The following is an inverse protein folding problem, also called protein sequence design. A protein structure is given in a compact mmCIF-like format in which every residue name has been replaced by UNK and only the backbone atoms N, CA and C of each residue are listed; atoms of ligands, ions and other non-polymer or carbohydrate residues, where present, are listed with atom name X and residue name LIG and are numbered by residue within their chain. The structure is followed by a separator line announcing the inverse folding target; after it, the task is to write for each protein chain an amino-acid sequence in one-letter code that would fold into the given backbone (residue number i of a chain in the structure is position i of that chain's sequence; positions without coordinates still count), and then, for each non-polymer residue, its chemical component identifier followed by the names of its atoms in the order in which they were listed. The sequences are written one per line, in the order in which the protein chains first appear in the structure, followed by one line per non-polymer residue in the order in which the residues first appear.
data_IF_399011576091
#
_entry.id   IF_399011576091
#
_cell.length_a   1.000
_cell.length_b   1.000
_cell.length_c   1.000
_cell.angle_alpha   90.00
_cell.angle_beta   90.00
_cell.angle_gamma   90.00
#
_symmetry.space_group_name_H-M   'P 1'
#
loop_
_entity.id
_entity.type
_entity.pdbx_description
1 polymer ?
#
# COMPACT_ATOMS: atom_id res chain seq x y z
N UNK A 1 -8.34 18.03 0.36
CA UNK A 1 -7.52 17.38 -0.93
C UNK A 1 -7.55 15.83 -0.34
N UNK A 2 -8.27 15.30 -1.15
CA UNK A 2 -8.43 14.04 -0.41
C UNK A 2 -6.48 13.52 -0.74
N UNK A 3 -6.22 12.29 0.44
CA UNK A 3 -4.37 11.92 -0.32
C UNK A 3 -5.09 10.58 -0.78
N UNK A 4 -3.64 10.61 -1.71
CA UNK A 4 -3.72 8.60 -2.70
C UNK A 4 -3.07 7.96 -1.52
N UNK A 5 -3.00 7.09 -2.37
CA UNK A 5 -2.23 5.41 -1.65
C UNK A 5 -0.67 6.20 -0.99
N UNK A 6 0.18 7.13 -2.22
CA UNK A 6 1.36 6.99 -1.13
C UNK A 6 0.94 8.51 -1.03
N UNK A 7 0.21 9.03 -0.34
CA UNK A 7 0.73 10.09 0.44
C UNK A 7 -0.11 11.48 -0.67
N UNK A 8 -0.21 11.16 -1.63
CA UNK A 8 -0.16 12.24 -3.05
C UNK A 8 -1.30 13.32 -2.68
N UNK A 9 -1.29 14.30 -2.61
CA UNK A 9 -2.26 15.75 -2.49
C UNK A 9 -3.03 15.50 -3.49
N UNK A 10 -4.10 14.82 -4.65
CA UNK A 10 -4.56 15.15 -6.17
C UNK A 10 -5.99 15.94 -5.76
N UNK A 11 -6.48 16.82 -6.36
CA UNK A 11 -8.12 17.39 -6.36
C UNK A 11 -8.83 16.29 -6.90
N UNK A 12 -9.94 16.13 -6.52
CA UNK A 12 -10.86 14.53 -6.35
C UNK A 12 -12.10 14.92 -7.71
N UNK A 13 -11.92 15.30 -8.20
CA UNK A 13 -12.73 16.06 -9.31
C UNK A 13 -12.10 15.85 -10.49
N UNK A 14 -12.36 14.85 -11.55
CA UNK A 14 -11.84 14.51 -12.97
C UNK A 14 -10.93 15.57 -13.40
N UNK A 15 -11.37 16.90 -13.86
CA UNK A 15 -11.13 18.51 -14.86
C UNK A 15 -9.79 18.34 -13.91
N UNK A 16 -9.98 19.23 -12.80
CA UNK A 16 -9.23 19.66 -11.68
C UNK A 16 -7.49 18.35 -11.47
N UNK A 17 -8.01 16.71 -11.52
CA UNK A 17 -6.96 15.81 -11.91
C UNK A 17 -6.16 16.05 -13.24
N UNK A 18 -7.01 16.44 -14.34
CA UNK A 18 -6.54 16.47 -15.49
C UNK A 18 -5.46 17.39 -15.65
N UNK A 19 -6.07 18.24 -15.37
CA UNK A 19 -5.03 19.87 -15.45
C UNK A 19 -3.71 20.03 -14.40
N UNK A 20 -4.33 19.10 -13.45
CA UNK A 20 -2.68 18.95 -12.60
C UNK A 20 -1.77 17.69 -13.60
N UNK A 21 -2.43 16.99 -13.77
CA UNK A 21 -1.75 15.88 -14.98
C UNK A 21 -0.78 16.37 -15.52
N UNK A 22 -1.57 17.28 -16.36
CA UNK A 22 -1.17 18.49 -17.77
C UNK A 22 -0.02 19.19 -16.95
N UNK A 23 0.05 19.94 -15.81
CA UNK A 23 1.05 20.82 -15.35
C UNK A 23 2.08 20.09 -14.79
N UNK A 24 1.98 18.34 -14.20
CA UNK A 24 3.36 17.70 -13.94
C UNK A 24 3.90 17.36 -15.27
N UNK A 25 3.13 16.69 -16.38
CA UNK A 25 3.75 16.21 -17.33
C UNK A 25 4.72 17.50 -18.25
N UNK A 26 4.10 18.89 -17.84
CA UNK A 26 4.70 19.77 -18.42
C UNK A 26 6.13 20.90 -17.56
N UNK A 27 5.99 20.28 -16.20
CA UNK A 27 6.79 20.49 -15.29
C UNK A 27 6.87 21.92 -14.74
N UNK A 28 5.62 22.26 -14.93
CA UNK A 28 5.01 23.07 -13.92
C UNK A 28 4.81 23.12 -12.38
N UNK A 29 4.43 21.68 -12.13
CA UNK A 29 5.00 21.39 -11.32
C UNK A 29 5.62 19.82 -10.73
N UNK A 30 6.33 19.97 -9.45
CA UNK A 30 6.50 19.03 -9.29
C UNK A 30 5.89 17.55 -8.47
N UNK A 31 5.71 16.54 -9.05
CA UNK A 31 5.50 15.25 -8.61
C UNK A 31 6.13 14.66 -7.67
N UNK A 32 6.34 15.60 -6.71
CA UNK A 32 7.24 14.70 -5.58
C UNK A 32 6.03 13.82 -4.43
N UNK A 33 6.46 12.92 -4.56
CA UNK A 33 5.44 11.41 -3.58
C UNK A 33 6.63 12.09 -1.90
N UNK A 34 5.71 12.44 -0.91
CA UNK A 34 6.09 12.45 0.20
C UNK A 34 6.31 11.31 0.72
N UNK A 35 8.25 11.49 0.95
CA UNK A 35 8.64 9.88 2.17
C UNK A 35 7.43 9.67 2.85
N UNK A 36 7.09 8.49 2.81
CA UNK A 36 6.04 7.94 3.93
C UNK A 36 6.72 7.59 5.22
N UNK A 37 7.68 8.30 5.93
CA UNK A 37 8.47 8.57 6.83
C UNK A 37 8.99 6.83 7.60
N UNK A 38 9.35 5.84 6.66
CA UNK A 38 9.31 4.67 6.91
C UNK A 38 11.08 4.58 6.55
N UNK A 39 11.80 3.83 7.61
CA UNK A 39 13.12 3.12 7.56
C UNK A 39 12.69 2.35 6.12
N UNK A 40 13.45 2.84 4.85
CA UNK A 40 13.32 2.20 3.88
C UNK A 40 14.27 0.09 3.66
N UNK A 41 15.10 0.50 4.53
CA UNK A 41 15.91 -0.85 4.99
C UNK A 41 14.77 -1.88 5.69
N UNK A 42 14.15 -1.43 6.90
CA UNK A 42 13.01 -1.86 7.41
C UNK A 42 12.07 -2.64 6.76
N UNK A 43 11.48 -1.46 5.49
CA UNK A 43 10.58 -1.98 4.56
C UNK A 43 11.05 -3.18 3.50
N UNK A 44 12.85 -3.02 3.63
CA UNK A 44 12.94 -4.21 2.64
C UNK A 44 13.32 -5.69 3.01
N UNK A 45 13.73 -5.93 4.38
CA UNK A 45 13.83 -6.64 5.64
C UNK A 45 12.07 -7.24 5.91
N UNK A 46 11.46 -6.49 5.96
CA UNK A 46 10.18 -6.90 6.19
C UNK A 46 9.06 -7.70 4.94
N UNK A 47 10.10 -6.81 3.50
CA UNK A 47 9.20 -7.98 2.59
C UNK A 47 10.37 -9.10 2.02
N UNK A 48 10.92 -9.28 2.46
CA UNK A 48 11.98 -10.54 2.50
C UNK A 48 12.00 -11.42 3.37
N UNK A 49 11.12 -11.27 4.33
CA UNK A 49 11.12 -11.95 5.82
C UNK A 49 9.52 -12.56 5.48
N UNK A 50 8.34 -11.80 5.07
CA UNK A 50 7.17 -12.25 5.18
C UNK A 50 7.51 -13.11 3.64
N UNK A 51 7.98 -13.06 2.55
CA UNK A 51 8.41 -13.76 1.23
C UNK A 51 8.63 -14.93 1.88
N UNK A 52 9.64 -15.40 2.60
CA UNK A 52 10.63 -16.51 2.83
C UNK A 52 9.54 -17.15 3.96
N UNK A 53 8.92 -17.03 4.67
CA UNK A 53 7.97 -17.17 5.76
C UNK A 53 6.81 -17.99 5.29
N UNK A 54 6.15 -17.30 4.22
CA UNK A 54 5.46 -17.88 3.08
C UNK A 54 6.42 -18.79 2.46
N UNK A 55 6.84 -18.86 1.83
CA UNK A 55 7.57 -19.82 0.87
C UNK A 55 7.77 -21.08 1.90
N UNK A 56 8.22 -20.93 3.54
CA UNK A 56 8.57 -22.30 4.17
C UNK A 56 7.11 -23.06 4.89
N UNK A 57 6.37 -22.29 4.20
CA UNK A 57 4.64 -22.85 4.81
C UNK A 57 4.41 -23.94 4.42
N UNK A 58 3.71 -24.99 4.60
CA UNK A 58 2.97 -25.91 3.78
C UNK A 58 1.23 -25.67 3.63
N UNK A 59 1.01 -25.75 2.76
CA UNK A 59 -0.51 -25.28 2.14
C UNK A 59 -1.38 -25.85 3.44
N UNK A 60 -1.19 -27.05 3.61
CA UNK A 60 -2.14 -27.39 5.08
C UNK A 60 -2.44 -26.30 6.58
N UNK A 61 -1.04 -26.11 6.46
CA UNK A 61 -0.32 -24.71 8.27
C UNK A 61 -1.08 -23.63 7.45
N UNK A 62 -0.85 -23.16 6.33
CA UNK A 62 -1.61 -21.90 6.02
C UNK A 62 -2.87 -21.90 5.59
N UNK A 63 -3.82 -22.78 5.27
CA UNK A 63 -5.06 -23.26 5.40
C UNK A 63 -5.97 -23.11 6.90
N UNK A 64 -4.59 -23.51 7.89
CA UNK A 64 -5.34 -23.44 9.50
C UNK A 64 -4.97 -22.75 9.78
N UNK A 65 -4.30 -21.19 9.20
CA UNK A 65 -3.89 -20.06 9.71
C UNK A 65 -5.42 -19.03 9.63
N UNK A 66 -5.89 -19.53 8.03
CA UNK A 66 -6.63 -18.72 7.49
C UNK A 66 -7.82 -18.89 8.27
N UNK A 67 -7.78 -20.30 8.27
CA UNK A 67 -9.33 -20.65 9.06
C UNK A 67 -9.65 -19.78 10.55
N UNK A 68 -8.45 -19.71 11.53
CA UNK A 68 -8.45 -19.17 12.86
C UNK A 68 -8.49 -17.82 11.95
N UNK A 69 -7.55 -16.93 11.65
CA UNK A 69 -8.25 -15.79 11.48
C UNK A 69 -9.53 -15.15 11.06
N UNK A 70 -9.83 -16.48 10.45
CA UNK A 70 -11.69 -15.93 9.84
C UNK A 70 -12.61 -16.34 10.95
N UNK A 71 -12.42 -17.15 11.89
CA UNK A 71 -12.80 -17.19 12.81
C UNK A 71 -13.01 -16.03 14.10
N UNK A 72 -11.42 -15.68 13.86
CA UNK A 72 -11.30 -14.50 15.10
C UNK A 72 -12.11 -13.12 14.51
N UNK A 73 -12.21 -13.00 12.90
CA UNK A 73 -13.05 -11.42 12.52
C UNK A 73 -14.00 -11.65 12.20
N UNK A 74 -14.49 -12.77 12.10
CA UNK A 74 -16.30 -13.21 11.83
C UNK A 74 -17.10 -13.91 12.84
N UNK A 75 -16.10 -14.32 14.10
CA UNK A 75 -16.70 -15.03 15.06
C UNK A 75 -17.36 -13.96 16.19
N UNK A 76 -17.37 -12.95 16.23
CA UNK A 76 -17.86 -12.04 16.88
C UNK A 76 -19.16 -11.61 15.88
N UNK A 77 -20.44 -12.28 16.39
CA UNK A 77 -21.56 -11.99 16.90
C UNK A 77 -21.73 -11.90 18.01
#
# INVERSE_FOLDING_TARGET
MPKGPKGEKRPADAVGLAVMVGKIATGEIEDTVDDDGKDKGAQALGKKGGKARAASMSPERRAEIARKAAAKRWGKQ
#
